data_IF_208724739509
#
_entry.id   IF_208724739509
#
_cell.length_a   1.000
_cell.length_b   1.000
_cell.length_c   1.000
_cell.angle_alpha   90.00
_cell.angle_beta   90.00
_cell.angle_gamma   90.00
#
_symmetry.space_group_name_H-M   'P 1'
#
loop_
_entity.id
_entity.type
_entity.pdbx_description
1 polymer ?
#
# COMPACT_ATOMS: atom_id res chain seq x y z
N UNK A 1 20.63 110.76 -22.72
CA UNK A 1 21.46 111.21 -23.83
C UNK A 1 21.07 109.82 -24.99
N UNK A 2 19.44 109.59 -25.70
CA UNK A 2 19.51 110.85 -26.63
C UNK A 2 19.47 110.40 -27.89
N UNK A 3 18.68 109.94 -28.63
CA UNK A 3 17.85 110.37 -30.21
C UNK A 3 17.97 109.41 -30.80
N UNK A 4 17.38 109.52 -31.92
CA UNK A 4 16.16 109.44 -32.67
C UNK A 4 16.09 110.36 -33.70
N UNK A 5 15.05 109.56 -34.46
CA UNK A 5 14.42 110.69 -35.55
C UNK A 5 15.66 110.16 -37.41
N UNK A 6 14.25 109.92 -38.53
CA UNK A 6 13.87 110.58 -39.73
C UNK A 6 15.17 110.24 -40.61
N UNK A 7 14.37 109.35 -41.65
CA UNK A 7 13.34 109.83 -42.84
C UNK A 7 13.84 109.25 -44.45
N UNK A 8 13.12 108.99 -45.05
CA UNK A 8 12.91 109.48 -46.76
C UNK A 8 12.83 108.55 -47.62
N UNK A 9 12.26 108.21 -48.63
CA UNK A 9 12.04 107.63 -49.47
C UNK A 9 12.66 108.48 -51.04
N UNK A 10 12.99 108.09 -52.39
CA UNK A 10 11.76 106.89 -53.08
C UNK A 10 12.59 106.33 -53.97
N UNK A 11 12.51 105.65 -55.05
CA UNK A 11 11.24 106.07 -56.61
C UNK A 11 11.03 104.31 -56.82
N UNK A 12 10.17 104.44 -57.70
CA UNK A 12 9.84 102.96 -58.57
C UNK A 12 9.84 103.32 -60.61
N UNK A 13 9.75 102.73 -61.38
CA UNK A 13 8.61 102.69 -62.21
C UNK A 13 8.29 101.34 -62.63
N UNK A 14 6.84 100.89 -62.72
CA UNK A 14 6.60 100.17 -64.08
C UNK A 14 6.81 99.02 -64.83
N UNK A 15 6.40 98.50 -65.39
CA UNK A 15 4.93 97.38 -65.63
C UNK A 15 4.30 97.00 -66.89
N UNK A 16 4.13 95.89 -67.14
CA UNK A 16 3.17 95.25 -68.46
C UNK A 16 2.69 93.56 -68.06
N UNK A 17 1.79 93.34 -68.92
CA UNK A 17 1.22 92.37 -68.08
C UNK A 17 0.72 91.40 -69.27
N UNK A 18 0.58 89.87 -69.64
CA UNK A 18 -0.02 88.79 -70.08
C UNK A 18 -0.46 87.62 -70.18
N UNK A 19 -2.09 87.35 -70.64
CA UNK A 19 -2.93 86.55 -69.70
C UNK A 19 -2.58 85.25 -70.17
N UNK A 20 -3.12 84.48 -69.45
CA UNK A 20 -3.09 82.54 -69.49
C UNK A 20 -3.43 81.94 -68.34
N UNK A 21 -3.88 82.52 -67.52
CA UNK A 21 -4.63 81.85 -66.05
C UNK A 21 -5.67 81.30 -66.05
N UNK A 22 -7.04 81.22 -66.83
CA UNK A 22 -8.25 80.74 -66.58
C UNK A 22 -8.73 79.87 -66.58
N UNK A 23 -8.42 78.43 -67.01
CA UNK A 23 -8.31 77.12 -66.65
C UNK A 23 -7.82 76.64 -66.08
N UNK A 24 -6.50 77.51 -65.53
CA UNK A 24 -5.50 76.66 -64.92
C UNK A 24 -5.78 77.18 -63.57
N UNK A 25 -6.43 78.10 -63.16
CA UNK A 25 -7.23 78.84 -61.82
C UNK A 25 -8.53 78.16 -61.54
N UNK A 26 -8.93 77.38 -62.88
CA UNK A 26 -10.50 76.44 -61.98
C UNK A 26 -10.01 75.29 -61.97
N UNK A 27 -8.72 74.72 -62.71
CA UNK A 27 -8.12 73.14 -62.23
C UNK A 27 -6.91 73.06 -60.69
N UNK A 28 -6.72 74.64 -60.54
CA UNK A 28 -5.82 74.94 -59.08
C UNK A 28 -6.70 74.52 -58.18
N UNK A 29 -8.00 75.29 -58.42
CA UNK A 29 -8.96 75.75 -57.14
C UNK A 29 -9.83 74.45 -56.92
N UNK A 30 -9.83 73.77 -57.76
CA UNK A 30 -10.56 72.25 -58.07
C UNK A 30 -8.83 71.01 -57.02
N UNK A 31 -7.56 71.30 -57.41
CA UNK A 31 -6.62 70.53 -57.10
C UNK A 31 -6.12 71.33 -55.37
N UNK A 32 -6.02 72.22 -55.31
CA UNK A 32 -6.16 73.04 -53.96
C UNK A 32 -6.99 72.02 -53.08
N UNK A 33 -8.27 72.31 -52.96
CA UNK A 33 -9.48 72.14 -52.52
C UNK A 33 -9.40 70.30 -52.31
N UNK A 34 -9.00 69.79 -52.89
CA UNK A 34 -8.74 68.51 -52.86
C UNK A 34 -7.45 68.14 -52.43
N UNK A 35 -6.18 68.71 -52.31
CA UNK A 35 -4.68 68.34 -51.88
C UNK A 35 -5.51 69.11 -50.06
N UNK A 36 -5.69 69.63 -49.64
CA UNK A 36 -6.25 70.49 -48.79
C UNK A 36 -7.08 69.52 -47.87
N UNK A 37 -7.84 68.96 -48.45
CA UNK A 37 -9.34 67.76 -48.29
C UNK A 37 -8.01 66.45 -47.86
N UNK A 38 -7.29 65.96 -48.81
CA UNK A 38 -6.65 65.40 -48.22
C UNK A 38 -5.86 65.49 -47.11
N UNK A 39 -4.85 66.44 -47.39
CA UNK A 39 -4.00 67.12 -45.96
C UNK A 39 -4.79 66.59 -44.61
N UNK A 40 -6.01 67.21 -45.09
CA UNK A 40 -6.64 67.29 -43.73
C UNK A 40 -7.36 66.23 -43.30
N UNK A 41 -7.38 65.38 -43.94
CA UNK A 41 -8.14 64.14 -43.45
C UNK A 41 -6.64 62.99 -43.59
N UNK A 42 -5.40 62.97 -43.76
CA UNK A 42 -4.51 62.67 -43.27
C UNK A 42 -3.96 63.24 -41.42
N UNK A 43 -3.71 64.52 -41.57
CA UNK A 43 -3.67 65.03 -40.25
C UNK A 43 -5.09 64.41 -39.30
N UNK A 44 -6.23 64.44 -39.32
CA UNK A 44 -7.39 63.84 -38.65
C UNK A 44 -6.86 62.81 -38.60
N UNK A 45 -6.44 61.36 -39.21
CA UNK A 45 -6.05 59.80 -38.77
C UNK A 45 -5.02 60.13 -37.66
N UNK A 46 -3.94 60.95 -38.28
CA UNK A 46 -2.90 61.11 -37.10
C UNK A 46 -3.47 61.75 -35.90
N UNK A 47 -4.12 62.82 -35.46
CA UNK A 47 -4.65 63.24 -34.14
C UNK A 47 -5.39 62.21 -33.54
N UNK A 48 -6.26 61.64 -34.70
CA UNK A 48 -7.35 60.30 -34.03
C UNK A 48 -6.21 59.43 -33.31
N UNK A 49 -4.99 59.28 -33.80
CA UNK A 49 -4.41 57.81 -33.56
C UNK A 49 -3.72 58.36 -32.05
N UNK A 50 -2.96 60.07 -32.26
CA UNK A 50 -2.44 60.35 -31.27
C UNK A 50 -3.59 60.67 -29.78
N UNK A 51 -4.33 61.14 -30.35
CA UNK A 51 -5.69 61.39 -29.11
C UNK A 51 -5.70 59.64 -28.62
N UNK A 52 -6.22 58.67 -29.13
CA UNK A 52 -6.23 57.24 -28.77
C UNK A 52 -4.80 56.65 -27.87
N UNK A 53 -3.90 56.77 -28.43
CA UNK A 53 -2.80 56.49 -27.78
C UNK A 53 -2.77 57.72 -25.88
N UNK A 54 -3.29 58.70 -26.25
CA UNK A 54 -2.99 59.84 -25.13
C UNK A 54 -3.92 58.94 -23.94
N UNK A 55 -5.65 58.28 -24.52
CA UNK A 55 -6.28 58.20 -23.72
C UNK A 55 -5.59 56.66 -22.99
N UNK A 56 -5.15 56.05 -24.27
CA UNK A 56 -4.95 54.73 -23.76
C UNK A 56 -3.63 54.85 -22.64
N UNK A 57 -2.43 55.34 -22.69
CA UNK A 57 -1.73 55.63 -21.86
C UNK A 57 -2.14 56.56 -20.70
N UNK A 58 -3.45 57.15 -20.53
CA UNK A 58 -3.83 57.99 -19.48
C UNK A 58 -4.77 56.97 -18.21
N UNK A 59 -5.02 56.06 -18.83
CA UNK A 59 -6.05 54.73 -18.87
C UNK A 59 -4.95 54.09 -18.22
N UNK A 60 -4.03 53.51 -19.07
CA UNK A 60 -2.94 52.94 -18.12
C UNK A 60 -2.40 53.22 -16.88
N UNK A 61 -2.14 54.31 -16.63
CA UNK A 61 -1.54 55.46 -15.21
C UNK A 61 -2.87 55.64 -14.30
N UNK A 62 -4.29 55.56 -15.10
CA UNK A 62 -5.09 55.32 -13.75
C UNK A 62 -5.52 54.09 -12.89
N UNK A 63 -4.86 52.51 -14.10
CA UNK A 63 -5.16 51.68 -13.42
C UNK A 63 -3.91 51.30 -12.69
N UNK A 64 -2.93 52.32 -12.75
CA UNK A 64 -1.44 52.02 -12.04
C UNK A 64 -1.83 53.01 -10.84
N UNK A 65 -2.53 54.30 -10.59
CA UNK A 65 -2.41 54.53 -9.51
C UNK A 65 -4.00 53.71 -8.50
N UNK A 66 -4.85 53.94 -9.33
CA UNK A 66 -5.61 52.92 -8.35
C UNK A 66 -5.30 51.75 -7.89
N UNK A 67 -4.67 50.98 -8.31
CA UNK A 67 -3.40 49.73 -8.00
C UNK A 67 -2.79 50.26 -6.70
N UNK A 68 -2.56 50.90 -6.62
CA UNK A 68 -1.16 51.40 -6.13
C UNK A 68 -2.50 52.10 -4.39
N UNK A 69 -3.78 52.59 -5.05
CA UNK A 69 -4.21 53.26 -4.13
C UNK A 69 -5.34 52.26 -3.16
N UNK A 70 -5.13 51.25 -3.99
CA UNK A 70 -6.36 49.72 -3.70
C UNK A 70 -5.25 49.05 -2.00
N UNK A 71 -4.11 49.31 -2.53
CA UNK A 71 -2.98 48.39 -1.66
C UNK A 71 -2.86 49.24 -0.18
N UNK A 72 -2.54 50.73 -0.67
CA UNK A 72 -2.21 51.46 0.51
C UNK A 72 -3.76 52.05 1.31
N UNK A 73 -4.86 51.98 0.72
CA UNK A 73 -5.76 51.60 1.27
C UNK A 73 -6.11 50.43 2.46
N UNK A 74 -6.33 49.17 1.67
CA UNK A 74 -6.30 47.78 2.74
C UNK A 74 -5.22 48.13 3.55
N UNK A 75 -4.38 48.45 3.57
CA UNK A 75 -3.13 48.54 4.24
C UNK A 75 -3.24 49.68 5.54
N UNK A 76 -4.07 50.86 5.30
CA UNK A 76 -4.68 51.80 5.89
C UNK A 76 -5.48 51.04 6.87
N UNK A 77 -6.75 50.70 6.07
CA UNK A 77 -7.49 50.29 7.21
C UNK A 77 -7.10 49.22 8.26
N UNK A 78 -6.45 48.16 7.31
CA UNK A 78 -5.86 47.01 8.72
C UNK A 78 -5.12 47.56 9.86
N UNK A 79 -4.40 48.81 9.76
CA UNK A 79 -3.58 49.21 10.72
C UNK A 79 -4.61 50.11 11.55
N UNK A 80 -5.57 50.67 10.63
CA UNK A 80 -6.17 51.69 11.55
C UNK A 80 -7.71 50.14 12.23
N UNK A 81 -8.12 49.46 12.30
CA UNK A 81 -8.45 48.14 12.87
C UNK A 81 -7.72 47.75 13.93
N UNK A 82 -6.50 47.24 13.68
CA UNK A 82 -5.03 47.19 15.00
C UNK A 82 -5.28 48.01 15.70
N UNK A 83 -4.73 49.31 15.60
CA UNK A 83 -4.49 50.46 16.78
C UNK A 83 -6.19 50.74 17.07
N UNK A 84 -7.05 50.70 16.40
CA UNK A 84 -8.46 50.64 16.73
C UNK A 84 -9.12 49.40 18.22
N UNK A 85 -8.35 48.15 18.09
CA UNK A 85 -8.66 47.16 18.93
C UNK A 85 -7.58 46.46 19.84
N UNK A 86 -6.05 47.84 19.86
CA UNK A 86 -5.16 47.55 20.17
C UNK A 86 -5.13 46.78 21.79
N UNK A 87 -5.54 47.09 22.71
CA UNK A 87 -6.05 46.76 24.33
C UNK A 87 -6.83 45.35 24.29
N UNK A 88 -7.65 45.80 23.15
CA UNK A 88 -8.01 43.76 22.94
C UNK A 88 -7.31 42.73 22.63
N UNK A 89 -6.81 43.02 21.36
CA UNK A 89 -5.98 42.32 20.70
C UNK A 89 -4.60 41.97 21.59
N UNK A 90 -4.20 42.86 22.21
CA UNK A 90 -2.93 42.64 23.72
C UNK A 90 -3.65 41.85 24.67
N UNK A 91 -4.60 41.91 24.95
CA UNK A 91 -5.48 41.17 26.04
C UNK A 91 -5.81 39.58 25.82
N UNK A 92 -5.92 39.39 24.50
CA UNK A 92 -6.89 38.44 23.94
C UNK A 92 -5.60 37.47 23.47
N UNK A 93 -4.80 38.00 22.94
CA UNK A 93 -3.04 37.21 22.29
C UNK A 93 -2.44 36.98 23.69
N UNK A 94 -2.44 37.76 24.52
CA UNK A 94 -1.14 37.29 25.38
C UNK A 94 -1.82 36.21 26.69
N UNK A 95 -3.09 35.71 26.41
CA UNK A 95 -4.22 34.77 27.12
C UNK A 95 -3.59 33.78 26.41
N UNK A 96 -4.31 33.98 25.04
CA UNK A 96 -3.80 32.34 24.46
C UNK A 96 -2.31 32.04 24.49
N UNK A 97 -1.33 33.01 24.27
CA UNK A 97 -0.16 32.27 24.44
C UNK A 97 0.72 32.06 25.40
N UNK A 98 -0.38 32.83 26.93
CA UNK A 98 -0.31 32.02 28.03
C UNK A 98 -0.60 30.87 28.26
N UNK A 99 -1.56 30.42 27.35
CA UNK A 99 -2.33 29.09 27.91
C UNK A 99 -2.19 27.90 27.27
N UNK A 100 -1.05 28.53 25.80
CA UNK A 100 -0.39 27.86 24.80
C UNK A 100 0.96 27.35 25.34
N UNK A 101 1.36 28.17 26.41
CA UNK A 101 3.04 27.98 26.70
C UNK A 101 2.55 27.03 27.94
N UNK A 102 1.21 27.14 29.08
CA UNK A 102 1.05 26.22 29.60
C UNK A 102 0.50 25.04 29.22
N UNK A 103 0.00 24.52 28.12
CA UNK A 103 -0.16 23.40 27.52
C UNK A 103 0.98 22.37 26.67
N UNK A 104 1.72 23.43 25.95
CA UNK A 104 3.45 22.96 24.96
C UNK A 104 3.81 22.15 26.30
N UNK A 105 3.95 22.76 27.90
CA UNK A 105 4.81 22.29 28.53
C UNK A 105 4.24 20.97 29.73
N UNK A 106 2.90 21.02 29.71
CA UNK A 106 1.80 20.27 30.17
C UNK A 106 2.06 18.86 29.54
N UNK A 107 1.81 18.60 28.02
CA UNK A 107 2.00 17.92 27.19
C UNK A 107 3.43 17.49 26.93
N UNK A 108 4.45 18.21 26.56
CA UNK A 108 5.94 17.55 26.78
C UNK A 108 6.25 17.07 27.87
N UNK A 109 5.64 17.06 29.25
CA UNK A 109 5.89 16.46 30.69
C UNK A 109 5.22 15.14 30.47
N UNK A 110 4.20 14.90 29.68
CA UNK A 110 2.97 13.79 29.68
C UNK A 110 3.62 12.96 28.64
N UNK A 111 4.45 13.54 27.42
CA UNK A 111 5.05 12.44 26.68
C UNK A 111 6.23 11.56 26.70
N UNK A 112 7.25 12.49 27.31
CA UNK A 112 8.51 12.44 28.53
C UNK A 112 7.47 11.16 29.71
N UNK A 113 6.75 11.14 30.67
CA UNK A 113 6.20 10.46 30.94
C UNK A 113 5.65 9.11 30.64
N UNK A 114 4.94 9.01 29.67
CA UNK A 114 4.39 7.98 29.04
C UNK A 114 5.42 6.92 28.06
N UNK A 115 6.16 7.97 27.25
CA UNK A 115 7.13 6.99 26.74
C UNK A 115 8.85 6.56 27.70
N UNK A 116 8.96 7.12 28.90
CA UNK A 116 9.85 6.27 29.72
C UNK A 116 8.74 5.27 30.53
N UNK A 117 7.50 5.40 30.60
CA UNK A 117 6.65 4.28 30.91
C UNK A 117 6.47 2.74 30.17
N UNK A 118 6.30 3.18 29.04
CA UNK A 118 6.25 2.37 28.00
C UNK A 118 7.55 1.64 27.79
N UNK A 119 8.74 2.12 28.19
CA UNK A 119 10.32 1.86 27.87
C UNK A 119 10.70 0.87 28.71
N UNK A 120 10.17 1.50 30.27
CA UNK A 120 10.09 0.39 31.40
C UNK A 120 9.40 -0.58 31.31
N UNK A 121 7.82 -0.76 30.51
CA UNK A 121 7.20 -2.11 30.49
C UNK A 121 7.92 -3.10 29.25
N UNK A 122 8.15 -2.33 28.50
CA UNK A 122 9.38 -3.06 27.40
C UNK A 122 10.54 -3.96 28.07
N UNK A 123 11.17 -3.28 29.29
CA UNK A 123 12.46 -3.90 29.84
C UNK A 123 12.14 -4.86 30.71
N UNK A 124 10.69 -4.37 31.03
CA UNK A 124 9.57 -5.97 32.06
C UNK A 124 9.42 -7.29 31.02
N UNK A 125 9.09 -6.17 29.92
CA UNK A 125 8.09 -7.48 28.75
C UNK A 125 9.76 -8.42 28.34
N UNK A 126 10.31 -8.07 28.04
CA UNK A 126 11.79 -9.17 27.62
C UNK A 126 12.07 -9.11 28.72
N UNK A 127 12.12 -9.15 29.82
CA UNK A 127 12.36 -10.11 31.33
C UNK A 127 11.66 -10.97 31.83
N UNK A 128 10.22 -10.43 31.08
CA UNK A 128 9.51 -11.89 31.43
C UNK A 128 9.38 -12.69 30.50
N UNK A 129 9.69 -12.56 29.46
CA UNK A 129 10.10 -13.33 28.00
C UNK A 129 10.97 -14.55 28.32
N UNK A 130 12.29 -14.26 29.13
CA UNK A 130 13.55 -14.52 29.31
C UNK A 130 13.16 -15.45 30.79
N UNK A 131 12.33 -14.95 31.56
CA UNK A 131 11.87 -15.73 32.44
C UNK A 131 10.64 -16.89 32.22
N UNK A 132 9.60 -16.40 31.08
CA UNK A 132 8.43 -17.91 30.68
C UNK A 132 9.76 -18.75 29.91
N UNK A 133 10.76 -18.54 29.39
CA UNK A 133 11.77 -19.84 28.50
C UNK A 133 12.49 -20.94 29.95
N UNK A 134 12.80 -20.18 30.58
CA UNK A 134 13.42 -20.51 31.26
C UNK A 134 12.46 -21.42 32.29
N UNK A 135 11.59 -21.00 33.02
CA UNK A 135 10.04 -21.92 33.76
C UNK A 135 9.86 -22.85 32.69
N UNK A 136 9.81 -22.67 31.20
CA UNK A 136 8.89 -23.37 30.23
C UNK A 136 9.46 -24.43 30.15
N UNK A 137 10.71 -24.52 29.89
CA UNK A 137 12.15 -25.71 29.51
C UNK A 137 11.84 -26.67 30.13
N UNK A 138 12.01 -26.64 31.29
CA UNK A 138 11.82 -27.98 32.14
C UNK A 138 10.83 -28.87 31.63
N UNK A 139 9.32 -28.45 31.58
CA UNK A 139 8.42 -29.09 30.98
C UNK A 139 8.24 -29.32 29.52
N UNK A 140 8.49 -28.60 28.64
CA UNK A 140 9.21 -28.81 26.99
C UNK A 140 9.94 -30.10 26.78
N UNK A 141 11.34 -30.07 28.12
CA UNK A 141 11.97 -31.36 28.11
C UNK A 141 11.13 -32.35 28.84
N UNK A 142 10.49 -32.48 29.44
CA UNK A 142 9.66 -33.83 29.92
C UNK A 142 8.43 -34.33 29.31
N UNK A 143 7.70 -33.13 28.58
CA UNK A 143 6.73 -33.59 27.27
C UNK A 143 8.00 -34.11 26.15
N UNK A 144 8.62 -33.80 26.02
CA UNK A 144 9.69 -34.24 24.47
C UNK A 144 10.08 -35.75 25.47
N UNK A 145 10.40 -36.06 26.51
CA UNK A 145 11.27 -36.93 26.91
C UNK A 145 10.03 -38.17 26.98
N UNK A 146 8.58 -37.90 27.47
CA UNK A 146 7.14 -38.62 27.55
C UNK A 146 7.17 -39.02 25.90
N UNK A 147 7.06 -38.01 25.17
CA UNK A 147 6.96 -38.20 23.97
C UNK A 147 7.78 -39.73 23.16
N UNK A 148 8.70 -39.16 23.35
CA UNK A 148 9.74 -40.49 23.13
C UNK A 148 9.62 -41.63 23.57
N UNK A 149 9.26 -41.91 24.82
CA UNK A 149 8.69 -43.28 25.33
C UNK A 149 7.66 -43.66 24.63
N UNK A 150 6.15 -42.59 24.55
CA UNK A 150 5.52 -43.42 23.15
C UNK A 150 5.93 -43.63 22.54
N UNK A 151 6.91 -42.90 21.75
CA UNK A 151 6.71 -43.33 20.34
C UNK A 151 7.88 -44.19 20.43
N UNK A 152 8.21 -45.24 21.43
CA UNK A 152 9.26 -46.53 22.07
C UNK A 152 8.52 -47.41 22.16
N UNK A 153 7.36 -47.45 23.08
CA UNK A 153 6.30 -48.10 23.25
C UNK A 153 5.70 -48.74 22.08
N UNK A 154 5.15 -47.72 21.50
CA UNK A 154 4.62 -47.95 19.83
C UNK A 154 4.91 -48.56 18.97
N UNK A 155 6.84 -48.63 19.53
CA UNK A 155 7.47 -49.28 18.17
C UNK A 155 7.52 -50.78 18.53
N UNK A 156 7.71 -51.12 20.25
CA UNK A 156 7.49 -52.42 21.15
C UNK A 156 6.25 -53.06 20.39
N UNK A 157 4.89 -52.55 20.47
CA UNK A 157 4.12 -53.05 20.11
C UNK A 157 4.22 -53.46 18.49
N UNK A 158 4.86 -52.84 17.88
CA UNK A 158 4.72 -52.95 15.84
C UNK A 158 5.72 -54.38 16.35
N UNK A 159 6.56 -54.54 17.36
CA UNK A 159 7.55 -55.87 17.04
C UNK A 159 6.92 -57.22 17.95
N UNK A 160 5.72 -56.86 18.88
CA UNK A 160 5.20 -57.78 19.40
C UNK A 160 4.28 -58.44 18.68
N UNK A 161 3.64 -57.20 17.89
CA UNK A 161 2.95 -57.84 17.00
C UNK A 161 3.40 -58.55 15.37
N UNK A 162 4.69 -58.34 14.87
CA UNK A 162 4.99 -59.43 14.39
C UNK A 162 5.63 -60.47 14.71
N UNK A 163 6.40 -60.73 15.77
CA UNK A 163 6.64 -61.90 16.67
C UNK A 163 5.27 -62.67 17.11
N UNK A 164 4.20 -62.65 17.30
CA UNK A 164 3.07 -63.10 17.37
C UNK A 164 2.28 -63.95 16.22
N UNK A 165 2.68 -63.16 14.84
CA UNK A 165 2.47 -63.66 13.47
C UNK A 165 3.52 -64.93 13.38
N UNK A 166 4.81 -64.53 13.64
CA UNK A 166 5.56 -65.70 13.53
C UNK A 166 5.03 -67.03 14.26
N UNK A 167 5.00 -66.78 15.44
CA UNK A 167 4.82 -67.99 16.51
C UNK A 167 3.46 -68.53 15.91
N UNK A 168 2.37 -67.87 15.20
CA UNK A 168 1.17 -68.31 14.53
C UNK A 168 1.38 -68.97 13.38
N UNK A 169 2.41 -68.41 12.56
CA UNK A 169 2.80 -69.69 11.29
C UNK A 169 3.69 -71.10 12.16
N UNK A 170 4.45 -70.56 13.22
CA UNK A 170 5.10 -71.97 13.26
C UNK A 170 4.28 -72.71 14.00
N UNK A 171 3.18 -72.47 14.64
CA UNK A 171 2.22 -73.56 15.51
C UNK A 171 0.89 -74.16 14.54
N UNK A 172 1.26 -73.27 13.13
CA UNK A 172 0.11 -73.64 11.78
C UNK A 172 1.16 -74.91 11.37
N UNK A 173 2.04 -74.85 11.33
CA UNK A 173 3.39 -75.35 10.93
C UNK A 173 4.19 -76.47 11.44
N UNK A 174 3.49 -76.22 12.66
CA UNK A 174 3.83 -77.93 13.32
C UNK A 174 2.79 -78.79 13.71
N UNK A 175 1.38 -78.27 13.60
CA UNK A 175 0.50 -79.02 13.36
C UNK A 175 0.19 -79.52 11.83
N UNK A 176 0.39 -78.77 10.63
CA UNK A 176 0.53 -79.71 8.98
C UNK A 176 1.61 -80.79 9.55
N UNK A 177 2.81 -80.81 9.78
CA UNK A 177 3.84 -81.56 9.55
C UNK A 177 3.38 -82.74 11.08
N UNK A 178 2.80 -82.20 11.76
CA UNK A 178 2.33 -83.34 12.73
C UNK A 178 1.67 -84.52 12.24
N UNK A 179 0.50 -84.03 11.03
CA UNK A 179 -0.79 -84.67 10.41
C UNK A 179 0.21 -85.65 8.97
N UNK A 180 1.04 -84.70 8.18
CA UNK A 180 1.90 -85.25 7.39
C UNK A 180 2.58 -86.33 7.74
N UNK A 181 3.50 -86.64 9.40
CA UNK A 181 4.32 -87.10 9.71
C UNK A 181 3.56 -88.66 10.47
N UNK A 182 2.42 -88.45 10.71
CA UNK A 182 0.62 -89.61 11.26
C UNK A 182 0.44 -90.15 10.10
N UNK A 183 0.25 -89.09 8.77
CA UNK A 183 0.11 -89.98 7.76
C UNK A 183 1.19 -90.88 6.81
N UNK A 184 1.93 -90.49 7.23
CA UNK A 184 3.37 -90.81 6.75
C UNK A 184 3.81 -92.81 7.59
N UNK A 185 3.68 -92.50 8.57
CA UNK A 185 3.99 -93.25 9.77
C UNK A 185 2.70 -94.69 9.61
N UNK A 186 1.48 -94.05 9.80
CA UNK A 186 0.63 -95.15 8.85
C UNK A 186 0.46 -95.64 7.59
N UNK A 187 1.03 -95.10 6.77
CA UNK A 187 1.45 -95.62 5.58
C UNK A 187 2.58 -96.46 5.31
N UNK A 188 3.64 -96.06 6.50
CA UNK A 188 4.81 -97.18 6.58
C UNK A 188 3.91 -99.02 7.06
N UNK A 189 3.33 -98.66 8.40
CA UNK A 189 1.95 -100.06 8.79
C UNK A 189 1.21 -100.28 7.65
N UNK A 190 0.73 -99.98 6.63
CA UNK A 190 -0.29 -100.19 6.28
C UNK A 190 0.33 -101.21 5.15
N UNK A 191 1.69 -100.74 4.33
CA UNK A 191 2.73 -101.11 3.68
C UNK A 191 3.73 -102.47 4.41
N UNK A 192 3.34 -102.57 5.85
CA UNK A 192 4.56 -103.73 5.97
C UNK A 192 2.84 -105.11 6.34
N UNK A 193 2.05 -104.44 7.12
CA UNK A 193 1.01 -105.34 6.84
C UNK A 193 0.75 -106.15 5.14
N UNK A 194 0.43 -105.07 4.79
CA UNK A 194 0.65 -105.67 2.96
C UNK A 194 1.71 -106.50 2.26
N UNK A 195 2.59 -106.23 3.00
CA UNK A 195 4.05 -107.59 2.50
C UNK A 195 3.58 -108.51 3.55
N UNK A 196 3.48 -108.64 4.72
CA UNK A 196 3.11 -109.95 5.58
C UNK A 196 1.94 -110.43 5.12
N UNK A 197 0.86 -109.88 4.96
CA UNK A 197 0.35 -111.10 3.77
C UNK A 197 0.39 -111.38 2.98
N UNK A 198 0.95 -110.79 2.16
CA UNK A 198 1.99 -111.38 0.82
C UNK A 198 2.15 -112.86 1.13
N UNK A 199 3.79 -112.59 1.75
CA UNK A 199 4.32 -113.67 2.40
C UNK A 199 3.91 -114.91 3.37
N UNK A 200 2.98 -114.27 3.99
CA UNK A 200 1.58 -115.24 4.13
C UNK A 200 0.63 -116.49 3.20
N UNK A 201 0.45 -115.21 2.42
CA UNK A 201 -0.46 -116.62 1.51
C UNK A 201 0.77 -117.14 0.06
N UNK A 202 2.12 -116.50 0.31
CA UNK A 202 2.87 -117.50 -0.47
C UNK A 202 3.56 -118.66 0.38
N UNK A 203 3.70 -118.87 1.73
CA UNK A 203 3.86 -119.53 2.59
C UNK A 203 2.32 -120.63 2.24
N UNK A 204 1.31 -120.59 2.31
CA UNK A 204 0.01 -121.25 2.35
C UNK A 204 0.34 -121.91 0.84
N UNK A 205 0.65 -121.08 -0.21
CA UNK A 205 0.52 -121.64 -1.76
C UNK A 205 1.44 -122.88 -1.74
N UNK A 206 2.67 -122.41 -0.85
CA UNK A 206 4.12 -123.32 -0.84
C UNK A 206 3.57 -124.75 -0.04
N UNK A 207 2.93 -124.56 1.40
CA UNK A 207 2.37 -125.50 1.80
C UNK A 207 1.29 -126.47 1.14
N UNK A 208 0.68 -125.72 0.39
CA UNK A 208 -0.90 -126.73 -0.67
C UNK A 208 -0.10 -127.04 -1.72
N UNK A 209 1.43 -126.80 -2.02
CA UNK A 209 1.87 -127.55 -3.50
C UNK A 209 3.03 -128.20 -2.89
N UNK A 210 2.89 -128.62 -1.84
CA UNK A 210 4.20 -129.68 -1.39
C UNK A 210 5.46 -129.11 -1.82
N UNK A 211 5.58 -128.36 -1.46
CA UNK A 211 6.97 -127.17 -1.88
C UNK A 211 8.10 -127.81 -1.00
N UNK A 212 9.70 -128.12 -1.18
CA UNK A 212 10.23 -128.52 -0.71
C UNK A 212 10.44 -128.05 0.74
N UNK A 213 11.09 -128.79 1.93
CA UNK A 213 10.84 -128.37 3.38
C UNK A 213 12.20 -127.33 3.36
N UNK A 214 12.88 -127.03 2.70
CA UNK A 214 13.60 -125.50 2.98
C UNK A 214 13.07 -124.61 2.05
N UNK A 215 11.89 -124.47 1.40
CA UNK A 215 11.21 -123.55 0.73
C UNK A 215 9.95 -123.25 2.19
N UNK A 216 9.83 -123.93 2.61
CA UNK A 216 8.90 -123.74 3.21
C UNK A 216 9.16 -122.96 4.57
N UNK A 217 9.94 -123.49 4.86
CA UNK A 217 11.47 -122.72 6.27
C UNK A 217 11.62 -121.33 6.18
N UNK A 218 12.43 -121.28 4.93
CA UNK A 218 12.51 -120.09 4.80
C UNK A 218 11.48 -118.39 4.40
N UNK A 219 10.05 -118.89 3.85
CA UNK A 219 8.88 -118.27 4.12
C UNK A 219 8.08 -118.21 5.27
N UNK A 220 8.89 -119.24 6.59
CA UNK A 220 8.09 -118.88 7.62
C UNK A 220 9.44 -117.81 8.44
N UNK A 221 10.59 -117.85 8.14
CA UNK A 221 11.58 -116.69 9.03
C UNK A 221 10.84 -115.79 8.17
N UNK A 222 10.79 -115.07 6.92
CA UNK A 222 10.15 -114.67 6.56
C UNK A 222 8.96 -113.82 6.45
N UNK A 223 7.83 -114.68 7.01
CA UNK A 223 6.68 -114.25 7.54
C UNK A 223 7.20 -113.63 9.49
N UNK A 224 8.01 -114.37 10.06
CA UNK A 224 8.64 -114.05 11.13
C UNK A 224 9.45 -112.16 11.02
N UNK A 225 10.07 -112.02 9.61
CA UNK A 225 10.97 -111.22 9.69
C UNK A 225 9.60 -110.13 9.67
N UNK A 226 8.64 -110.23 8.51
CA UNK A 226 7.42 -109.15 8.12
C UNK A 226 6.70 -109.10 9.48
N UNK A 227 6.23 -109.77 10.19
CA UNK A 227 5.54 -109.41 11.71
C UNK A 227 6.59 -108.93 12.80
N UNK A 228 7.85 -108.45 12.70
CA UNK A 228 8.57 -108.10 13.33
C UNK A 228 8.81 -106.47 12.83
N UNK A 229 8.75 -106.14 11.24
CA UNK A 229 8.63 -105.09 10.36
C UNK A 229 7.11 -104.13 10.77
N UNK A 230 6.07 -105.54 10.93
CA UNK A 230 4.98 -104.60 11.73
C UNK A 230 4.45 -104.11 12.83
N UNK A 231 5.53 -105.16 14.00
CA UNK A 231 5.44 -104.14 15.07
C UNK A 231 6.18 -103.03 15.13
N UNK A 232 6.97 -103.07 14.57
CA UNK A 232 8.08 -102.01 14.58
C UNK A 232 7.49 -100.66 14.10
N UNK A 233 7.06 -101.15 13.33
CA UNK A 233 6.61 -99.92 12.42
C UNK A 233 5.15 -99.34 12.94
N UNK A 234 4.53 -100.21 13.79
CA UNK A 234 3.49 -99.92 15.00
C UNK A 234 3.64 -99.18 16.09
N UNK A 235 4.78 -99.95 16.91
CA UNK A 235 5.76 -98.63 17.51
C UNK A 235 5.97 -97.44 16.97
N UNK A 236 6.77 -97.35 15.97
CA UNK A 236 6.93 -95.64 15.27
C UNK A 236 5.80 -95.40 15.18
N UNK A 237 4.70 -95.48 14.84
CA UNK A 237 3.72 -94.77 14.85
C UNK A 237 3.37 -93.80 15.84
N UNK A 238 3.79 -94.69 17.40
CA UNK A 238 3.57 -94.38 19.03
C UNK A 238 4.25 -93.45 19.20
N UNK A 239 5.55 -93.57 18.55
CA UNK A 239 6.58 -92.46 18.73
C UNK A 239 6.58 -91.38 18.08
N UNK A 240 6.25 -91.34 16.59
CA UNK A 240 6.16 -90.01 15.71
C UNK A 240 4.85 -88.88 16.42
N UNK A 241 3.64 -90.15 16.68
CA UNK A 241 2.64 -89.13 17.08
C UNK A 241 3.21 -88.40 18.19
N UNK A 242 3.98 -88.91 19.34
CA UNK A 242 4.15 -88.59 20.80
C UNK A 242 5.08 -86.93 20.57
N UNK A 243 6.26 -87.44 19.26
CA UNK A 243 7.32 -86.20 18.96
C UNK A 243 6.48 -84.70 18.42
N UNK A 244 5.51 -85.56 17.16
CA UNK A 244 5.04 -84.29 16.80
C UNK A 244 4.02 -83.68 17.26
N UNK A 245 3.45 -84.18 18.40
CA UNK A 245 2.92 -83.50 19.62
C UNK A 245 3.43 -82.74 20.64
N UNK A 246 4.40 -83.01 21.00
CA UNK A 246 4.93 -82.23 21.34
C UNK A 246 5.69 -80.91 20.50
N UNK A 247 6.04 -81.27 19.93
CA UNK A 247 6.46 -79.87 18.89
C UNK A 247 5.09 -78.90 18.83
N UNK A 248 3.99 -79.32 18.54
CA UNK A 248 2.85 -78.53 18.45
C UNK A 248 2.42 -78.46 19.90
N UNK A 249 2.54 -79.20 20.99
CA UNK A 249 2.51 -78.01 22.36
C UNK A 249 3.71 -76.82 22.48
N UNK A 250 4.60 -77.50 22.30
CA UNK A 250 6.15 -76.34 22.05
C UNK A 250 5.77 -75.14 21.79
N UNK A 251 5.16 -75.44 20.37
CA UNK A 251 4.47 -74.08 19.32
C UNK A 251 3.72 -73.35 20.05
N UNK A 252 2.68 -73.92 20.57
CA UNK A 252 1.36 -73.41 20.95
C UNK A 252 1.52 -72.55 22.42
N UNK A 253 2.58 -73.19 23.07
CA UNK A 253 3.18 -72.63 24.03
C UNK A 253 4.08 -70.98 23.87
N UNK A 254 4.61 -71.34 22.97
CA UNK A 254 5.43 -70.31 22.56
C UNK A 254 4.93 -69.14 21.62
N UNK A 255 3.72 -69.38 21.41
CA UNK A 255 2.68 -68.49 20.84
C UNK A 255 1.89 -68.01 21.87
N UNK A 256 1.30 -68.41 23.03
CA UNK A 256 0.76 -67.77 24.14
C UNK A 256 1.70 -66.95 24.68
N UNK A 257 3.24 -67.27 24.50
CA UNK A 257 4.06 -66.11 25.76
C UNK A 257 4.29 -64.67 24.83
N UNK A 258 4.05 -65.22 23.57
CA UNK A 258 4.15 -64.32 22.69
C UNK A 258 3.07 -63.21 22.46
N UNK A 259 1.90 -63.45 22.59
CA UNK A 259 0.54 -62.99 23.25
C UNK A 259 0.46 -62.41 24.08
N UNK A 260 1.50 -63.07 25.28
CA UNK A 260 1.42 -62.42 26.70
C UNK A 260 1.96 -61.17 26.53
N UNK A 261 2.98 -61.31 25.83
CA UNK A 261 3.96 -59.93 25.49
C UNK A 261 3.51 -58.69 25.01
N UNK A 262 2.97 -59.20 23.94
CA UNK A 262 1.64 -58.12 23.21
C UNK A 262 0.91 -57.61 24.07
N UNK A 263 0.45 -58.55 24.73
CA UNK A 263 -0.44 -57.32 25.81
C UNK A 263 0.01 -56.74 26.68
N UNK A 264 1.12 -57.04 26.88
CA UNK A 264 1.99 -56.49 28.05
C UNK A 264 2.51 -55.08 27.41
N UNK A 265 3.06 -55.22 26.42
CA UNK A 265 3.81 -54.19 25.47
C UNK A 265 2.38 -52.98 25.14
N UNK A 266 1.26 -53.69 24.67
CA UNK A 266 0.40 -52.95 24.42
C UNK A 266 -0.43 -52.13 25.83
N UNK A 267 -0.37 -52.38 26.73
CA UNK A 267 -0.36 -51.40 28.01
C UNK A 267 0.80 -50.70 28.51
N UNK A 268 1.99 -50.97 27.72
CA UNK A 268 3.14 -49.88 28.44
C UNK A 268 2.45 -48.78 27.10
N UNK A 269 2.40 -48.89 25.74
CA UNK A 269 2.38 -48.05 25.05
C UNK A 269 0.55 -47.50 25.38
N UNK A 270 0.06 -47.85 26.01
CA UNK A 270 -1.74 -46.86 26.00
C UNK A 270 -0.93 -45.98 27.43
N UNK A 271 -0.41 -46.54 28.70
CA UNK A 271 0.17 -45.98 29.39
C UNK A 271 1.21 -44.77 29.34
N UNK A 272 2.32 -44.98 28.46
CA UNK A 272 3.32 -44.11 27.90
C UNK A 272 2.87 -43.21 27.06
N UNK A 273 1.64 -43.48 26.15
CA UNK A 273 0.53 -42.64 25.75
C UNK A 273 -0.25 -41.50 26.76
N UNK A 274 -0.85 -42.01 27.67
CA UNK A 274 -0.93 -41.11 28.50
C UNK A 274 -0.50 -40.03 29.27
N UNK A 275 0.44 -40.27 29.69
CA UNK A 275 2.02 -39.51 30.48
C UNK A 275 2.11 -38.55 29.00
N UNK A 276 2.34 -38.99 28.28
CA UNK A 276 2.97 -37.67 27.16
C UNK A 276 1.49 -37.28 26.89
N UNK A 277 -0.07 -37.45 26.66
CA UNK A 277 -0.89 -36.30 26.83
C UNK A 277 -0.90 -36.03 27.80
N UNK A 278 -1.00 -36.30 28.95
CA UNK A 278 -0.76 -35.31 30.46
C UNK A 278 0.48 -34.22 30.49
N UNK A 279 2.04 -34.80 29.71
CA UNK A 279 2.68 -33.58 29.85
C UNK A 279 2.71 -33.12 29.09
N UNK A 280 1.80 -32.90 27.63
CA UNK A 280 1.38 -32.12 26.73
C UNK A 280 0.48 -30.85 27.14
N UNK A 281 -0.83 -31.52 27.76
CA UNK A 281 -1.43 -30.55 27.97
C UNK A 281 -1.15 -29.54 29.52
N UNK A 282 -0.34 -30.23 30.10
CA UNK A 282 0.47 -29.19 31.48
C UNK A 282 1.38 -28.05 30.99
N UNK A 283 2.03 -28.02 29.36
CA UNK A 283 3.32 -27.85 29.15
C UNK A 283 2.64 -26.61 28.32
N UNK A 284 1.20 -26.85 27.61
CA UNK A 284 0.46 -26.35 26.70
C UNK A 284 0.12 -25.12 27.38
N UNK A 285 -0.92 -25.49 28.69
CA UNK A 285 -1.78 -24.70 29.94
C UNK A 285 -0.39 -23.50 29.97
N UNK A 286 0.94 -24.18 30.38
CA UNK A 286 1.48 -23.51 31.25
C UNK A 286 2.31 -22.08 30.38
N UNK A 287 2.66 -22.40 28.64
CA UNK A 287 2.77 -21.91 27.60
C UNK A 287 1.56 -20.51 27.09
N UNK A 288 0.38 -21.15 27.41
CA UNK A 288 -0.82 -20.61 27.18
C UNK A 288 -1.02 -19.15 28.17
N UNK A 289 -0.68 -19.35 29.67
CA UNK A 289 -0.92 -18.58 30.27
C UNK A 289 0.52 -17.20 30.74
N UNK A 290 1.62 -18.10 30.15
CA UNK A 290 2.97 -17.09 29.35
C UNK A 290 2.60 -15.75 28.44
N UNK A 291 1.82 -16.78 27.61
CA UNK A 291 1.69 -15.85 26.33
C UNK A 291 0.39 -14.57 26.55
N UNK A 292 -0.58 -15.44 27.47
CA UNK A 292 -1.44 -13.77 27.38
C UNK A 292 -0.90 -12.55 29.00
N UNK A 293 0.09 -12.97 29.75
CA UNK A 293 0.84 -12.45 30.18
C UNK A 293 1.93 -11.28 29.84
N UNK A 294 2.72 -11.61 28.91
CA UNK A 294 2.99 -10.97 27.65
C UNK A 294 2.25 -10.53 27.24
N UNK A 295 1.34 -10.64 26.24
CA UNK A 295 0.44 -9.90 25.35
C UNK A 295 -0.66 -9.14 26.09
N UNK A 296 -1.08 -9.13 27.37
CA UNK A 296 -1.28 -8.12 28.48
C UNK A 296 0.23 -6.72 28.91
N UNK A 297 1.26 -7.04 28.95
CA UNK A 297 1.88 -5.99 28.61
C UNK A 297 2.20 -5.26 26.94
N UNK A 298 1.94 -6.23 26.14
CA UNK A 298 2.08 -5.59 24.53
C UNK A 298 0.72 -4.30 24.64
N UNK A 299 0.12 -4.82 24.97
CA UNK A 299 -1.05 -4.18 25.11
C UNK A 299 -1.20 -3.09 25.64
N UNK A 300 -0.61 -2.97 26.62
CA UNK A 300 -0.20 -1.64 27.91
C UNK A 300 0.77 -0.98 27.23
N UNK A 301 2.08 -1.56 26.40
CA UNK A 301 2.90 -0.52 26.05
C UNK A 301 2.52 -0.03 24.44
N UNK A 302 1.47 -0.76 23.81
CA UNK A 302 1.11 -0.10 22.58
C UNK A 302 -0.43 0.48 23.12
N UNK A 303 -0.92 1.01 23.98
CA UNK A 303 -1.72 1.65 24.56
C UNK A 303 -0.64 3.23 25.02
N UNK A 304 0.06 3.27 26.07
CA UNK A 304 0.72 4.14 26.87
C UNK A 304 1.66 5.16 25.04
N UNK A 305 2.13 4.02 24.05
CA UNK A 305 2.56 4.53 22.90
C UNK A 305 1.23 5.86 21.87
N UNK A 306 0.24 5.38 21.64
CA UNK A 306 -1.00 5.69 21.35
C UNK A 306 -1.24 6.97 22.03
N UNK A 307 -1.61 7.11 23.20
CA UNK A 307 -1.63 8.17 24.43
C UNK A 307 -0.23 9.03 23.97
N UNK A 308 1.03 8.92 24.06
CA UNK A 308 1.84 9.58 23.88
C UNK A 308 1.88 10.43 22.50
N UNK A 309 1.03 9.72 21.54
CA UNK A 309 0.94 10.32 19.92
C UNK A 309 0.30 11.13 19.57
N UNK A 310 -0.94 10.89 20.70
CA UNK A 310 -2.10 12.11 21.02
C UNK A 310 -1.60 13.00 21.69
N UNK A 311 -1.04 13.14 22.61
CA UNK A 311 -0.12 14.07 23.99
C UNK A 311 0.78 14.77 22.53
N UNK A 312 1.29 14.34 21.24
CA UNK A 312 2.38 15.01 20.57
C UNK A 312 2.17 15.96 19.48
N UNK A 313 0.21 15.61 18.53
CA UNK A 313 -0.65 16.54 18.67
C UNK A 313 -1.44 17.32 19.50
N UNK A 314 -1.61 17.04 20.29
CA UNK A 314 -2.20 18.61 21.10
C UNK A 314 -0.69 19.36 21.70
N UNK A 315 0.30 19.17 21.77
CA UNK A 315 1.43 19.89 21.83
C UNK A 315 1.82 20.45 20.63
N UNK A 316 1.61 20.41 19.42
CA UNK A 316 1.42 20.71 18.14
C UNK A 316 0.49 21.47 17.69
N UNK A 317 -0.58 21.30 18.41
CA UNK A 317 -1.81 22.32 17.73
C UNK A 317 -1.59 23.14 19.24
N UNK A 318 -0.54 23.60 20.33
CA UNK A 318 -0.89 24.33 20.92
C UNK A 318 0.35 25.38 20.86
N UNK A 319 1.18 24.67 20.45
CA UNK A 319 2.46 25.68 19.38
C UNK A 319 1.98 26.10 17.96
N UNK A 320 1.03 25.46 17.30
CA UNK A 320 0.53 26.38 16.29
C UNK A 320 -0.56 27.82 16.55
N UNK A 321 -1.27 27.53 17.50
CA UNK A 321 -2.10 28.54 18.39
C UNK A 321 -1.20 29.41 19.28
N UNK A 322 0.28 29.29 19.69
CA UNK A 322 0.73 29.96 20.25
C UNK A 322 1.75 30.90 19.48
N UNK A 323 1.95 30.11 18.46
CA UNK A 323 2.90 31.37 16.90
C UNK A 323 1.57 32.13 16.01
N UNK A 324 0.90 31.26 16.03
CA UNK A 324 -0.16 32.43 15.88
C UNK A 324 -0.67 33.61 16.41
N UNK A 325 -0.88 33.54 17.46
CA UNK A 325 -1.30 34.67 18.47
C UNK A 325 -0.10 35.54 18.80
N UNK A 326 1.33 35.21 18.72
CA UNK A 326 2.53 35.72 18.66
C UNK A 326 2.34 36.85 17.72
N UNK A 327 2.02 36.03 16.04
CA UNK A 327 2.04 37.09 15.02
C UNK A 327 1.21 38.60 14.67
N UNK A 328 0.11 37.51 15.66
CA UNK A 328 -1.00 39.13 15.92
C UNK A 328 -0.80 39.86 17.04
N UNK A 329 0.13 39.71 17.92
CA UNK A 329 0.24 40.62 18.87
C UNK A 329 1.67 40.84 18.42
N UNK A 330 2.72 40.56 17.63
CA UNK A 330 4.13 41.51 16.84
C UNK A 330 3.14 42.73 16.16
N UNK A 331 2.37 42.27 15.19
CA UNK A 331 1.25 43.08 14.35
C UNK A 331 0.64 44.57 15.13
N UNK A 332 0.18 44.36 16.53
CA UNK A 332 -0.32 45.13 17.37
C UNK A 332 0.35 45.88 17.88
N UNK A 333 1.82 45.06 19.01
CA UNK A 333 2.51 46.02 19.07
C UNK A 333 3.32 47.09 17.97
N UNK A 334 3.74 46.69 16.89
CA UNK A 334 4.02 47.46 15.60
C UNK A 334 3.51 48.68 15.13
N UNK A 335 2.04 48.16 15.29
CA UNK A 335 1.32 49.27 14.68
C UNK A 335 1.09 50.62 15.88
N UNK A 336 1.10 50.25 16.86
CA UNK A 336 1.22 51.14 17.91
C UNK A 336 2.17 51.86 18.84
N UNK A 337 3.45 50.69 18.12
CA UNK A 337 4.71 51.79 18.68
C UNK A 337 5.46 52.68 17.20
N UNK A 338 4.14 52.33 15.78
CA UNK A 338 4.12 53.49 14.59
C UNK A 338 3.39 54.02 14.23
N UNK A 339 2.95 54.95 15.32
CA UNK A 339 1.20 55.71 14.90
C UNK A 339 1.69 57.08 13.64
N UNK A 340 3.04 57.44 13.62
CA UNK A 340 3.33 58.19 12.48
C UNK A 340 3.38 57.64 10.96
N UNK A 341 3.31 56.07 10.94
CA UNK A 341 3.37 55.71 9.88
C UNK A 341 2.13 55.55 9.24
N UNK A 342 1.21 55.34 10.22
CA UNK A 342 -0.34 54.92 9.96
C UNK A 342 -0.95 56.49 9.44
N UNK A 343 -0.42 57.79 10.07
CA UNK A 343 -0.73 58.94 9.82
C UNK A 343 -0.20 59.17 8.85
N UNK A 344 1.14 59.00 8.00
CA UNK A 344 1.46 59.10 6.46
C UNK A 344 1.28 58.68 5.98
N UNK A 345 0.42 57.16 6.08
CA UNK A 345 -0.36 56.40 5.32
C UNK A 345 -1.72 56.76 4.57
N UNK A 346 -2.40 58.01 5.73
CA UNK A 346 -3.78 58.34 5.85
C UNK A 346 -3.20 59.16 4.56
N UNK A 347 -2.34 60.04 4.79
CA UNK A 347 -2.03 61.18 4.08
C UNK A 347 -1.21 60.57 2.11
N UNK A 348 -1.12 59.58 2.16
CA UNK A 348 -0.65 58.80 1.08
C UNK A 348 -2.03 58.47 -0.18
N UNK A 349 -2.52 57.85 0.97
CA UNK A 349 -4.22 57.86 0.52
C UNK A 349 -4.99 58.77 0.02
N UNK A 350 -5.46 59.88 0.99
CA UNK A 350 -6.23 61.00 0.45
C UNK A 350 -5.30 61.47 -0.68
N UNK A 351 -3.86 61.62 -0.98
CA UNK A 351 -2.82 62.14 -2.20
C UNK A 351 -3.65 61.64 -3.23
N UNK A 352 -3.49 59.94 -3.11
CA UNK A 352 -3.56 58.99 -4.35
C UNK A 352 -5.41 59.29 -4.41
N UNK A 353 -6.31 59.55 -3.66
CA UNK A 353 -7.61 59.41 -4.04
C UNK A 353 -7.56 61.26 -5.07
N UNK A 354 -6.99 61.62 -4.36
CA UNK A 354 -7.21 63.30 -5.46
C UNK A 354 -6.55 62.92 -6.58
N UNK A 355 -5.27 62.11 -6.46
CA UNK A 355 -4.70 61.94 -7.90
C UNK A 355 -5.45 61.02 -8.90
N UNK A 356 -5.82 59.97 -8.47
CA UNK A 356 -7.06 59.29 -8.98
C UNK A 356 -8.39 59.98 -10.39
N UNK A 357 -8.68 60.98 -9.06
CA UNK A 357 -10.38 61.42 -9.25
C UNK A 357 -9.34 62.67 -10.31
N UNK A 358 -8.54 63.22 -10.36
CA UNK A 358 -7.94 64.16 -11.27
C UNK A 358 -7.26 62.94 -12.77
N UNK A 359 -6.71 61.99 -12.60
CA UNK A 359 -6.55 61.36 -13.71
C UNK A 359 -7.79 60.58 -14.14
N UNK A 360 -8.84 59.83 -13.52
CA UNK A 360 -10.08 60.25 -13.93
C UNK A 360 -10.78 61.16 -14.88
N UNK A 361 -11.03 62.28 -14.21
CA UNK A 361 -11.33 63.36 -15.16
C UNK A 361 -10.36 63.92 -16.54
N UNK A 362 -9.20 63.73 -16.30
CA UNK A 362 -8.28 63.34 -17.61
C UNK A 362 -8.57 62.42 -18.24
N UNK A 363 -8.45 61.07 -18.26
CA UNK A 363 -9.17 60.72 -18.87
C UNK A 363 -10.43 60.36 -19.99
N UNK A 364 -11.17 60.79 -19.00
CA UNK A 364 -12.91 60.92 -19.18
C UNK A 364 -13.09 62.31 -20.46
N UNK A 365 -11.97 63.30 -20.17
CA UNK A 365 -11.72 64.65 -21.13
C UNK A 365 -10.99 64.24 -22.20
N UNK A 366 -9.88 63.12 -22.37
CA UNK A 366 -9.28 62.78 -23.22
C UNK A 366 -10.52 61.56 -23.99
N UNK A 367 -11.63 60.79 -23.62
CA UNK A 367 -11.72 60.23 -24.18
C UNK A 367 -13.43 60.87 -25.22
N UNK A 368 -13.60 62.10 -24.62
CA UNK A 368 -14.45 62.95 -24.84
C UNK A 368 -13.71 63.72 -26.15
N UNK A 369 -12.40 64.02 -25.88
CA UNK A 369 -12.05 64.68 -27.10
C UNK A 369 -11.32 63.09 -28.32
N UNK A 370 -11.35 62.20 -27.88
CA UNK A 370 -11.22 61.33 -28.70
C UNK A 370 -12.81 60.95 -29.37
N UNK A 371 -13.71 61.02 -28.90
CA UNK A 371 -14.80 60.83 -29.36
C UNK A 371 -15.58 61.77 -30.32
N UNK A 372 -15.02 62.98 -29.96
CA UNK A 372 -15.22 64.71 -30.76
C UNK A 372 -14.61 64.13 -31.98
N UNK A 373 -12.99 64.10 -31.70
CA UNK A 373 -12.51 64.13 -32.92
C UNK A 373 -13.12 62.66 -33.53
N UNK A 374 -13.56 61.67 -33.09
CA UNK A 374 -13.96 60.60 -34.17
C UNK A 374 -15.46 61.21 -35.05
N UNK A 375 -16.17 61.97 -34.12
CA UNK A 375 -17.22 62.36 -34.61
C UNK A 375 -17.51 63.60 -35.58
N UNK A 376 -16.00 64.48 -35.59
CA UNK A 376 -15.77 65.70 -36.55
C UNK A 376 -15.17 65.04 -37.70
N UNK A 377 -14.16 64.11 -37.62
CA UNK A 377 -13.62 63.22 -38.19
C UNK A 377 -14.73 62.42 -39.20
N UNK A 378 -15.97 62.02 -38.79
CA UNK A 378 -16.81 60.87 -39.28
C UNK A 378 -17.44 62.23 -40.76
N UNK A 379 -18.14 63.33 -39.89
CA UNK A 379 -18.34 64.50 -41.21
C UNK A 379 -17.37 64.66 -41.83
N UNK A 380 -16.46 64.73 -41.98
CA UNK A 380 -14.96 65.11 -42.71
C UNK A 380 -14.64 63.82 -43.57
N UNK A 381 -15.11 62.40 -42.98
CA UNK A 381 -14.88 61.43 -44.32
C UNK A 381 -16.35 61.06 -44.73
N UNK A 382 -17.33 61.27 -44.37
CA UNK A 382 -18.34 62.05 -45.59
C UNK A 382 -18.17 62.61 -46.35
N UNK A 383 -17.55 63.95 -46.29
CA UNK A 383 -17.24 64.91 -47.34
C UNK A 383 -16.82 64.28 -48.01
N UNK A 384 -15.55 63.45 -47.75
CA UNK A 384 -13.79 63.01 -48.45
C UNK A 384 -14.65 62.00 -49.44
N UNK A 385 -15.52 60.78 -48.87
CA UNK A 385 -16.48 59.83 -49.72
C UNK A 385 -17.00 60.84 -50.48
N UNK A 386 -17.82 62.02 -50.61
CA UNK A 386 -18.47 62.82 -51.60
C UNK A 386 -17.37 63.45 -52.05
N UNK A 387 -16.45 63.72 -52.47
CA UNK A 387 -15.38 64.32 -52.76
C UNK A 387 -14.38 63.16 -53.85
N UNK A 388 -14.77 62.23 -53.10
CA UNK A 388 -14.06 61.62 -54.09
C UNK A 388 -14.95 60.45 -55.51
N UNK A 389 -15.94 60.37 -54.71
CA UNK A 389 -17.04 59.96 -55.77
C UNK A 389 -17.56 60.72 -56.54
N UNK A 390 -17.54 62.06 -56.22
CA UNK A 390 -17.42 63.39 -57.23
C UNK A 390 -16.11 63.66 -58.88
N UNK A 391 -14.77 63.70 -58.19
CA UNK A 391 -13.47 63.55 -58.65
C UNK A 391 -14.03 62.01 -59.50
N UNK A 392 -14.57 60.75 -59.02
CA UNK A 392 -14.38 60.14 -60.06
C UNK A 392 -15.47 60.00 -60.83
N UNK A 393 -16.60 60.59 -60.71
CA UNK A 393 -17.52 60.74 -61.98
C UNK A 393 -16.74 62.06 -62.95
N UNK A 394 -16.34 62.92 -62.13
CA UNK A 394 -15.98 63.89 -63.12
C UNK A 394 -14.84 63.03 -64.27
N UNK A 395 -14.12 62.08 -63.80
CA UNK A 395 -13.20 61.76 -64.65
C UNK A 395 -13.70 60.58 -65.55
N UNK A 396 -14.83 60.20 -65.03
CA UNK A 396 -15.59 58.71 -65.85
C UNK A 396 -16.55 60.58 -66.98
N UNK A 397 -17.42 61.17 -66.55
CA UNK A 397 -17.71 62.40 -67.72
C UNK A 397 -16.09 62.79 -68.46
N UNK A 398 -15.10 63.03 -68.58
CA UNK A 398 -14.15 63.27 -69.11
C UNK A 398 -13.95 62.15 -70.17
N UNK A 399 -13.41 60.85 -69.18
CA UNK A 399 -13.51 59.77 -70.50
C UNK A 399 -14.74 59.66 -71.46
N UNK A 400 -15.76 60.11 -71.03
CA UNK A 400 -17.27 59.77 -71.71
C UNK A 400 -16.79 60.70 -72.82
N UNK A 401 -16.31 62.16 -73.05
CA UNK A 401 -16.24 62.83 -73.57
C UNK A 401 -15.12 62.75 -74.15
N UNK A 402 -14.01 62.39 -74.42
CA UNK A 402 -13.02 61.90 -75.40
C UNK A 402 -13.67 60.72 -75.63
N UNK A 403 -14.37 59.57 -75.44
CA UNK A 403 -14.68 58.49 -76.59
C UNK A 403 -15.87 58.84 -77.08
N UNK A 404 -16.16 59.99 -76.65
CA UNK A 404 -17.65 60.86 -77.83
C UNK A 404 -17.22 61.79 -79.14
N UNK A 405 -15.57 61.60 -79.19
CA UNK A 405 -14.87 62.31 -79.74
C UNK A 405 -13.76 61.83 -80.98
N UNK A 406 -14.07 60.39 -81.16
CA UNK A 406 -13.48 60.02 -82.37
C UNK A 406 -14.69 59.16 -83.57
#
# INVERSE_FOLDING_TARGET
MSDEKDRETPETPERAEGRGTDVLDAARGAATNAAETLRNGISAVRDVRAAAKRHSSARTRLKELTGTLDVDSATLARREEVAANYDSIVSVQSAIIADAVNEIAKQQATVEHLESEATALGEQLDQLRDQHERELRPYKQIMETARGRSEEANRAVGEAKRAVRAAESQAKDAAERREQSIASANRAVDSSQTRLRKVQDELKRAQSSNADASAIRQLHDEVTTELAHVESARSEVGVVTREAQAAVDAAQTHLWTQKQSLEEAQREADDAKHEYDERKSEYDELLAKAQDEEKQLEERIATLRSDADDAKAAHDEAAERHDAARVLLDEAENVHATPEETMRLRRSVAQQQIAVSEQQAAVDSLAEGERSLRSRTRGVRLALLAAVVGVIALIVIVVVLVLTAQ
#
